data_IF_563105466256
#
_entry.id   IF_563105466256
#
_cell.length_a   1.000
_cell.length_b   1.000
_cell.length_c   1.000
_cell.angle_alpha   90.00
_cell.angle_beta   90.00
_cell.angle_gamma   90.00
#
_symmetry.space_group_name_H-M   'P 1'
#
loop_
_entity.id
_entity.type
_entity.pdbx_description
1 polymer ?
#
# COMPACT_ATOMS: atom_id res chain seq x y z
N UNK A 1 -14.57 -6.51 19.09
CA UNK A 1 -14.86 -6.58 18.20
C UNK A 1 -14.06 -6.64 16.80
N UNK A 2 -13.48 -7.17 16.01
CA UNK A 2 -12.78 -6.58 14.75
C UNK A 2 -13.68 -6.40 13.63
N UNK A 3 -13.75 -5.00 13.84
CA UNK A 3 -14.70 -4.26 12.72
C UNK A 3 -13.94 -3.69 11.32
N UNK A 4 -14.35 -4.27 10.30
CA UNK A 4 -13.44 -3.34 9.17
C UNK A 4 -13.79 -2.38 9.40
N UNK A 5 -12.57 -1.45 8.78
CA UNK A 5 -12.67 0.24 8.80
C UNK A 5 -14.10 0.58 7.86
N UNK A 6 -14.71 1.22 7.73
CA UNK A 6 -15.68 1.76 6.17
C UNK A 6 -15.04 1.67 5.11
N UNK A 7 -15.28 1.46 4.20
CA UNK A 7 -14.91 1.24 2.66
C UNK A 7 -14.96 3.02 2.18
N UNK A 8 -14.30 3.12 0.83
CA UNK A 8 -14.47 4.84 0.23
C UNK A 8 -16.23 4.27 -0.31
N UNK A 9 -16.53 5.42 -0.95
CA UNK A 9 -18.27 5.90 -1.08
C UNK A 9 -17.65 5.05 -2.75
N UNK A 10 -19.02 4.70 -3.52
CA UNK A 10 -18.31 4.14 -4.77
C UNK A 10 -18.20 4.99 -5.48
N UNK A 11 -17.47 5.01 -6.62
CA UNK A 11 -17.06 5.82 -7.52
C UNK A 11 -18.36 5.97 -8.73
N UNK A 12 -18.39 7.22 -8.77
CA UNK A 12 -19.60 7.82 -9.73
C UNK A 12 -18.98 7.69 -10.89
N UNK A 13 -19.98 7.77 -11.69
CA UNK A 13 -19.49 8.14 -13.40
C UNK A 13 -19.23 9.88 -13.57
N UNK A 14 -17.40 9.90 -14.53
CA UNK A 14 -17.54 10.88 -14.64
C UNK A 14 -16.60 11.87 -13.79
N UNK A 15 -16.50 11.14 -12.39
CA UNK A 15 -15.84 12.04 -10.89
C UNK A 15 -14.01 11.70 -11.43
N UNK A 16 -13.52 12.80 -11.82
CA UNK A 16 -11.83 12.72 -11.49
C UNK A 16 -11.14 12.24 -11.08
N UNK A 17 -10.02 11.51 -11.20
CA UNK A 17 -9.32 10.45 -10.02
C UNK A 17 -9.32 11.30 -8.62
N UNK A 18 -8.82 12.37 -9.04
CA UNK A 18 -8.45 13.27 -7.84
C UNK A 18 -9.20 13.31 -6.47
N UNK A 19 -10.72 13.71 -7.15
CA UNK A 19 -11.92 13.28 -5.91
C UNK A 19 -11.88 12.64 -4.91
N UNK A 20 -11.17 11.20 -5.26
CA UNK A 20 -10.44 10.03 -4.66
C UNK A 20 -9.77 10.16 -3.16
N UNK A 21 -10.32 9.72 -2.06
CA UNK A 21 -9.40 9.85 -1.26
C UNK A 21 -8.54 8.36 -1.05
N UNK A 22 -7.48 8.48 -0.88
CA UNK A 22 -6.70 7.31 -0.76
C UNK A 22 -5.48 7.10 0.56
N UNK A 23 -5.24 6.20 0.30
CA UNK A 23 -4.12 5.88 1.98
C UNK A 23 -3.09 4.53 0.75
N UNK A 24 -2.01 5.92 0.45
CA UNK A 24 -0.56 4.01 0.38
C UNK A 24 -0.53 3.54 1.98
N UNK A 25 -0.27 2.65 1.74
CA UNK A 25 -0.03 1.36 2.48
C UNK A 25 1.14 0.38 2.19
N UNK A 26 1.76 0.20 3.52
CA UNK A 26 3.17 -0.88 2.89
C UNK A 26 3.02 -1.43 4.21
N UNK A 27 3.51 -2.69 4.65
CA UNK A 27 3.38 -3.34 5.76
C UNK A 27 5.14 -4.06 5.55
N UNK A 28 5.37 -4.28 6.88
CA UNK A 28 6.76 -5.02 7.05
C UNK A 28 6.48 -5.98 8.26
N UNK A 29 6.59 -7.10 7.83
CA UNK A 29 6.00 -8.24 8.34
C UNK A 29 6.99 -9.14 8.91
N UNK A 30 7.17 -10.45 9.98
CA UNK A 30 8.23 -10.83 10.40
C UNK A 30 8.48 -12.43 9.30
N UNK A 31 7.51 -12.29 8.44
CA UNK A 31 8.01 -12.97 6.80
C UNK A 31 6.79 -12.98 5.93
N UNK A 32 6.71 -14.05 4.99
CA UNK A 32 5.37 -14.23 4.10
C UNK A 32 4.72 -15.31 4.33
N UNK A 33 4.41 -15.67 5.33
CA UNK A 33 3.77 -17.19 6.20
C UNK A 33 2.25 -16.33 6.16
N UNK A 34 1.26 -15.80 5.31
CA UNK A 34 0.20 -15.14 5.88
C UNK A 34 -0.37 -16.00 6.71
N UNK A 35 -0.40 -17.35 7.04
CA UNK A 35 -1.20 -17.76 8.35
C UNK A 35 -0.33 -17.29 9.74
N UNK A 36 0.89 -17.51 9.77
CA UNK A 36 1.51 -17.21 11.26
C UNK A 36 2.47 -16.06 11.33
N UNK A 37 3.07 -15.30 10.04
CA UNK A 37 3.79 -14.55 10.19
C UNK A 37 3.32 -13.37 10.45
N UNK A 38 3.55 -12.03 11.48
CA UNK A 38 2.90 -10.67 11.98
C UNK A 38 3.41 -9.97 10.90
N UNK A 39 2.80 -8.41 11.47
CA UNK A 39 2.76 -6.83 11.17
C UNK A 39 3.97 -6.63 12.24
N UNK A 40 5.48 -6.57 11.85
CA UNK A 40 6.31 -5.46 12.58
C UNK A 40 6.14 -4.15 12.35
N UNK A 41 5.95 -3.54 11.14
CA UNK A 41 5.46 -2.31 11.24
C UNK A 41 4.77 -1.64 9.56
N UNK A 42 3.74 -0.70 10.36
CA UNK A 42 3.26 -0.30 8.85
C UNK A 42 3.68 2.05 8.69
N UNK A 43 3.46 1.44 7.51
CA UNK A 43 3.16 2.94 6.62
C UNK A 43 2.26 3.20 6.26
N UNK A 44 1.32 4.36 6.48
CA UNK A 44 0.13 5.26 5.82
C UNK A 44 0.43 6.73 5.19
N UNK A 45 0.50 6.72 4.22
CA UNK A 45 1.01 8.17 3.40
C UNK A 45 -0.70 8.59 2.39
N UNK A 46 -1.58 9.30 3.55
CA UNK A 46 -2.46 9.80 2.53
C UNK A 46 -2.37 10.51 1.09
N UNK A 47 -3.66 10.29 0.26
CA UNK A 47 -3.70 11.28 -0.76
C UNK A 47 -4.54 11.54 -1.69
N UNK A 48 -5.23 12.75 -1.09
CA UNK A 48 -5.97 13.75 -0.99
C UNK A 48 -6.14 14.90 -2.28
N UNK A 49 -6.67 14.96 -3.44
CA UNK A 49 -6.96 15.72 -4.11
C UNK A 49 -5.80 15.73 -5.23
N UNK A 50 -5.49 14.78 -5.42
CA UNK A 50 -4.49 14.80 -6.30
C UNK A 50 -2.81 15.05 -5.64
N UNK A 51 -2.95 15.09 -4.09
CA UNK A 51 -1.64 15.42 -3.88
C UNK A 51 -1.28 14.80 -2.41
N UNK A 52 0.13 14.13 -2.34
CA UNK A 52 0.51 13.84 -1.27
C UNK A 52 0.60 14.52 0.00
N UNK A 53 -0.11 13.98 0.79
CA UNK A 53 -0.51 14.45 2.44
C UNK A 53 0.78 14.16 3.52
N UNK A 54 1.97 14.69 3.07
CA UNK A 54 3.20 14.07 4.03
C UNK A 54 3.17 14.57 5.34
N UNK A 55 2.39 15.48 5.91
CA UNK A 55 2.38 16.45 6.83
C UNK A 55 1.50 15.57 8.23
N UNK A 56 0.39 14.25 7.55
CA UNK A 56 -0.38 13.12 7.77
C UNK A 56 -0.02 12.09 7.65
N UNK A 57 1.45 11.63 7.78
CA UNK A 57 2.03 10.61 7.55
C UNK A 57 2.33 9.60 8.05
N UNK A 58 1.89 8.39 8.02
CA UNK A 58 2.16 7.65 9.49
C UNK A 58 2.94 6.44 9.75
N UNK A 59 4.41 6.58 10.22
CA UNK A 59 5.17 5.24 10.23
C UNK A 59 4.42 4.39 11.90
N UNK A 60 4.64 3.21 12.31
CA UNK A 60 4.00 2.79 13.42
C UNK A 60 4.94 1.28 13.60
N UNK A 61 5.62 0.99 14.39
CA UNK A 61 5.93 0.19 15.19
C UNK A 61 5.10 -1.00 15.27
N UNK A 62 5.00 -2.09 15.45
CA UNK A 62 4.20 -2.99 15.83
C UNK A 62 4.83 -4.65 16.41
N UNK A 63 5.06 -4.56 17.62
CA UNK A 63 5.49 -5.90 18.46
C UNK A 63 4.71 -6.83 17.90
N UNK A 64 5.76 -8.00 17.23
CA UNK A 64 4.95 -9.16 16.41
C UNK A 64 5.08 -10.24 18.26
N UNK A 65 3.85 -11.09 17.70
CA UNK A 65 4.16 -12.43 18.75
C UNK A 65 5.20 -13.05 18.48
N UNK A 66 5.67 -13.22 17.38
CA UNK A 66 6.99 -14.14 16.62
C UNK A 66 7.96 -13.45 16.27
N UNK A 67 9.35 -13.88 16.86
CA UNK A 67 10.32 -13.31 16.45
C UNK A 67 10.43 -12.86 14.85
N UNK A 68 10.95 -11.87 14.21
CA UNK A 68 11.26 -11.78 12.98
C UNK A 68 12.26 -13.07 11.92
N UNK A 69 11.92 -13.60 11.20
CA UNK A 69 12.96 -14.41 10.39
C UNK A 69 14.12 -13.60 10.12
N UNK A 70 15.53 -14.30 10.10
CA UNK A 70 16.80 -13.69 9.99
C UNK A 70 16.46 -13.52 8.46
N UNK A 71 15.61 -13.87 7.31
CA UNK A 71 15.86 -13.02 6.36
C UNK A 71 14.78 -12.05 6.52
N UNK A 72 13.62 -11.65 6.98
CA UNK A 72 13.03 -10.27 7.11
C UNK A 72 14.00 -9.20 7.57
N UNK A 73 14.53 -9.35 8.78
CA UNK A 73 15.59 -8.73 9.72
C UNK A 73 16.57 -7.87 8.56
N UNK A 74 17.08 -8.68 7.90
CA UNK A 74 18.15 -8.46 6.65
C UNK A 74 17.30 -7.01 5.36
N UNK A 75 16.06 -7.41 5.67
CA UNK A 75 15.23 -6.62 4.56
C UNK A 75 15.10 -5.50 5.40
N UNK A 76 13.78 -5.45 6.34
CA UNK A 76 13.28 -4.18 7.32
C UNK A 76 14.37 -3.27 7.97
N UNK A 77 15.60 -4.18 8.15
CA UNK A 77 16.14 -3.65 9.33
C UNK A 77 16.05 -3.60 10.91
N UNK A 78 14.97 -3.90 11.07
CA UNK A 78 14.55 -3.48 12.32
C UNK A 78 14.85 -4.14 13.04
N UNK A 79 15.23 -3.53 14.69
CA UNK A 79 16.40 -4.50 15.73
C UNK A 79 15.28 -5.20 16.32
N UNK A 80 15.21 -6.29 17.08
CA UNK A 80 14.24 -6.88 17.86
C UNK A 80 14.08 -5.80 19.26
N UNK A 81 15.13 -5.14 19.65
CA UNK A 81 14.63 -4.02 20.86
C UNK A 81 13.96 -3.29 20.36
N UNK A 82 13.61 -2.85 18.88
CA UNK A 82 12.77 -1.59 18.68
C UNK A 82 11.31 -2.21 18.20
N UNK A 83 11.07 -3.61 18.43
CA UNK A 83 10.18 -4.17 18.33
C UNK A 83 9.30 -4.63 19.42
N UNK A 84 10.44 -5.21 20.53
CA UNK A 84 9.70 -5.15 21.89
C UNK A 84 9.21 -3.84 22.76
N UNK A 85 9.63 -2.25 22.68
CA UNK A 85 8.80 -1.40 22.66
C UNK A 85 7.95 -0.92 22.70
N UNK A 86 7.75 -1.97 21.04
CA UNK A 86 6.22 -1.43 20.23
C UNK A 86 4.98 -2.16 20.79
N UNK A 87 3.79 -1.28 20.93
CA UNK A 87 2.57 -1.92 20.95
C UNK A 87 2.36 -2.81 20.27
N UNK A 88 1.65 -4.14 20.50
CA UNK A 88 0.77 -4.91 19.89
C UNK A 88 -0.25 -5.16 19.05
N UNK A 89 -0.46 -5.23 17.85
CA UNK A 89 -0.81 -5.15 17.05
C UNK A 89 -2.97 -4.46 17.57
N UNK A 90 -2.99 -5.36 18.63
CA UNK A 90 -4.71 -5.01 19.04
C UNK A 90 -4.68 -3.86 18.88
N UNK A 91 -3.38 -2.52 19.66
CA UNK A 91 -3.28 -1.44 20.16
C UNK A 91 -3.30 -0.68 18.94
N UNK A 92 -2.27 -0.87 17.86
CA UNK A 92 -1.76 -0.19 16.79
C UNK A 92 -2.87 -0.46 15.74
N UNK A 93 -3.97 -1.48 15.75
CA UNK A 93 -4.88 -1.62 14.66
C UNK A 93 -6.07 -0.38 14.96
N UNK A 94 -6.43 0.05 16.13
CA UNK A 94 -6.96 1.26 16.26
C UNK A 94 -6.50 2.80 15.10
N UNK A 95 -5.52 2.40 15.39
CA UNK A 95 -4.63 3.87 14.50
C UNK A 95 -4.82 3.54 12.98
N UNK A 96 -4.38 1.99 12.70
CA UNK A 96 -4.21 2.10 11.07
C UNK A 96 -6.28 1.52 10.68
N UNK A 97 -6.90 1.60 11.47
CA UNK A 97 -8.12 1.80 10.78
C UNK A 97 -8.73 2.92 10.45
N UNK A 98 -8.64 3.65 12.11
CA UNK A 98 -8.95 5.29 11.24
C UNK A 98 -7.43 5.94 10.11
N UNK A 99 -6.97 5.72 10.10
CA UNK A 99 -6.02 5.92 8.87
C UNK A 99 -6.44 5.44 7.54
N UNK A 100 -7.34 3.91 7.37
CA UNK A 100 -7.89 3.27 6.69
C UNK A 100 -9.27 4.20 6.39
N UNK A 101 -10.01 4.41 7.04
CA UNK A 101 -11.46 4.88 7.23
C UNK A 101 -12.09 5.82 5.80
N UNK A 102 -13.13 4.98 4.84
CA UNK A 102 -13.16 6.42 3.79
C UNK A 102 -12.26 6.10 2.49
N UNK A 103 -11.39 5.54 2.59
CA UNK A 103 -10.20 5.54 1.63
C UNK A 103 -10.33 4.46 0.62
N UNK A 104 -9.60 4.37 -0.35
CA UNK A 104 -9.34 3.76 -1.11
C UNK A 104 -7.55 3.28 -1.10
N UNK A 105 -7.26 2.14 -0.63
CA UNK A 105 -5.97 1.94 -0.41
C UNK A 105 -5.29 1.57 -1.91
N UNK A 106 -3.82 2.04 -1.38
CA UNK A 106 -2.67 2.04 -2.88
C UNK A 106 -1.95 0.82 -2.31
N UNK A 107 -1.29 0.12 -2.89
CA UNK A 107 -0.04 -0.90 -2.52
C UNK A 107 0.55 -1.23 -3.68
N UNK A 108 1.90 -1.64 -3.32
CA UNK A 108 2.59 -2.24 -4.28
C UNK A 108 2.67 -3.63 -4.39
N UNK A 109 2.13 -4.18 -5.60
CA UNK A 109 2.24 -5.59 -5.52
C UNK A 109 1.15 -5.89 -4.18
N UNK A 110 -0.19 -5.64 -3.88
CA UNK A 110 -0.88 -5.79 -3.02
C UNK A 110 -1.73 -6.74 -2.19
N UNK A 111 -0.83 -8.24 -3.00
CA UNK A 111 -1.56 -9.40 -1.94
C UNK A 111 -0.88 -9.41 -0.31
N UNK A 112 0.38 -8.90 -0.63
CA UNK A 112 0.50 -8.74 1.25
C UNK A 112 -0.23 -8.37 2.13
N UNK A 113 -0.09 -6.88 1.50
CA UNK A 113 -1.24 -6.08 2.42
C UNK A 113 -2.73 -6.93 2.55
N UNK A 114 -3.66 -7.12 1.33
CA UNK A 114 -4.80 -7.96 1.33
C UNK A 114 -4.37 -9.40 2.74
N UNK A 115 -3.84 -9.72 2.83
CA UNK A 115 -3.70 -10.89 3.55
C UNK A 115 -3.29 -10.65 5.13
N UNK A 116 -2.90 -9.24 5.34
CA UNK A 116 -2.28 -8.98 6.67
C UNK A 116 -3.64 -7.92 7.00
N UNK A 117 -4.23 -7.31 6.21
CA UNK A 117 -5.44 -6.47 6.55
C UNK A 117 -6.92 -7.54 6.77
N UNK A 118 -6.96 -8.59 6.42
CA UNK A 118 -7.72 -9.61 6.07
C UNK A 118 -7.79 -9.97 7.88
N UNK A 119 -6.52 -10.99 7.98
CA UNK A 119 -5.95 -11.45 9.08
C UNK A 119 -6.49 -10.11 10.55
N UNK A 120 -5.59 -9.01 10.07
CA UNK A 120 -5.88 -7.51 11.53
C UNK A 120 -7.26 -7.32 11.48
N UNK A 121 -8.16 -7.08 10.90
CA UNK A 121 -9.66 -6.73 10.82
C UNK A 121 -10.44 -7.68 10.55
N UNK A 122 -10.27 -9.09 10.37
CA UNK A 122 -11.39 -9.73 9.54
C UNK A 122 -11.36 -9.68 8.27
N UNK A 123 -12.67 -10.23 7.65
CA UNK A 123 -13.50 -9.95 6.19
C UNK A 123 -12.66 -11.16 5.05
N UNK A 124 -13.08 -10.75 4.05
CA UNK A 124 -12.37 -11.58 3.12
C UNK A 124 -11.46 -10.79 2.24
N UNK A 125 -10.39 -11.70 1.42
CA UNK A 125 -9.71 -10.90 0.83
C UNK A 125 -10.10 -10.56 -0.42
N UNK A 126 -11.51 -10.68 -0.94
CA UNK A 126 -11.97 -10.35 -1.86
C UNK A 126 -12.68 -9.15 -1.70
N UNK A 127 -13.03 -8.80 0.04
CA UNK A 127 -13.68 -7.79 0.28
C UNK A 127 -12.78 -6.41 0.65
N UNK A 128 -11.57 -6.67 1.10
CA UNK A 128 -10.26 -5.87 1.08
C UNK A 128 -10.12 -5.53 -0.74
N UNK A 129 -9.85 -6.27 -1.52
CA UNK A 129 -9.31 -6.39 -2.72
C UNK A 129 -10.36 -5.31 -3.66
N UNK A 130 -12.15 -5.14 -3.13
CA UNK A 130 -12.89 -4.16 -3.61
C UNK A 130 -12.54 -2.65 -3.65
N UNK A 131 -11.27 -2.26 -2.56
CA UNK A 131 -10.81 -1.02 -2.29
C UNK A 131 -9.23 -0.56 -2.27
N UNK A 132 -8.72 -1.76 -2.69
CA UNK A 132 -7.40 -1.90 -3.22
C UNK A 132 -6.92 -1.85 -4.57
N UNK A 133 -6.24 -0.28 -4.82
CA UNK A 133 -5.72 -0.25 -5.96
C UNK A 133 -3.85 -1.01 -6.47
N UNK A 134 -3.61 -1.92 -7.00
CA UNK A 134 -2.25 -1.96 -7.22
C UNK A 134 -1.29 -1.15 -7.81
N UNK A 135 -0.60 -0.20 -7.72
CA UNK A 135 0.09 0.97 -8.34
C UNK A 135 0.94 0.18 -9.30
N UNK A 136 1.70 -1.18 -8.79
CA UNK A 136 2.12 -1.48 -9.86
C UNK A 136 1.39 -2.23 -11.48
N UNK A 137 0.43 -2.07 -11.03
CA UNK A 137 -0.99 -2.23 -12.64
C UNK A 137 -1.09 -1.03 -12.91
N UNK A 138 -1.02 -0.18 -12.69
CA UNK A 138 -0.57 1.41 -13.22
C UNK A 138 0.50 1.63 -13.84
N UNK A 139 1.79 0.90 -13.35
CA UNK A 139 3.26 0.99 -13.63
C UNK A 139 3.06 -0.03 -15.26
N UNK A 140 2.72 -0.90 -14.50
CA UNK A 140 3.03 -1.80 -16.41
C UNK A 140 1.79 -1.51 -17.42
N UNK A 141 0.81 -0.71 -16.89
CA UNK A 141 0.15 -0.05 -18.16
C UNK A 141 0.76 1.28 -18.47
N UNK A 142 1.06 1.92 -17.89
CA UNK A 142 1.58 3.16 -18.17
C UNK A 142 3.45 2.92 -18.83
N UNK A 143 3.62 1.84 -19.16
CA UNK A 143 4.36 1.18 -19.71
C UNK A 143 4.61 0.99 -21.56
N UNK A 144 3.00 0.39 -21.64
CA UNK A 144 2.62 0.08 -22.40
C UNK A 144 2.68 -1.67 -22.76
N UNK A 145 3.16 -2.08 -21.44
CA UNK A 145 3.80 -3.55 -21.31
C UNK A 145 2.52 -4.93 -21.96
N UNK A 146 3.18 -5.90 -22.24
CA UNK A 146 1.87 -6.92 -22.31
C UNK A 146 1.89 -7.75 -21.34
N UNK A 147 0.48 -7.98 -20.95
CA UNK A 147 0.39 -8.74 -19.87
C UNK A 147 0.91 -9.99 -19.66
N UNK A 148 1.76 -10.59 -20.52
CA UNK A 148 2.66 -11.31 -20.40
C UNK A 148 3.96 -11.18 -18.97
N UNK A 149 4.32 -9.77 -19.26
CA UNK A 149 5.12 -9.20 -18.86
C UNK A 149 4.80 -8.44 -17.66
N UNK A 150 3.89 -8.80 -17.61
CA UNK A 150 3.47 -8.45 -15.37
C UNK A 150 4.11 -9.57 -14.92
N UNK A 151 4.69 -10.50 -15.17
CA UNK A 151 5.23 -11.95 -14.22
C UNK A 151 6.89 -11.60 -14.34
N UNK A 152 7.61 -10.77 -15.31
CA UNK A 152 9.08 -10.24 -15.24
C UNK A 152 9.08 -9.81 -14.32
N UNK A 153 10.29 -10.26 -13.63
CA UNK A 153 11.83 -9.72 -13.08
C UNK A 153 11.77 -7.77 -13.90
N UNK A 154 11.61 -6.69 -12.83
CA UNK A 154 11.78 -5.70 -12.90
C UNK A 154 10.44 -4.52 -13.01
N UNK A 155 9.87 -4.55 -11.92
CA UNK A 155 8.66 -4.04 -11.71
C UNK A 155 8.70 -4.08 -9.96
N UNK A 156 9.88 -4.43 -9.96
CA UNK A 156 9.93 -4.01 -8.05
C UNK A 156 10.16 -2.33 -7.81
N UNK A 157 9.28 -2.22 -6.56
CA UNK A 157 8.66 -0.79 -6.16
C UNK A 157 9.69 0.53 -6.53
N UNK A 158 10.80 -0.24 -5.91
CA UNK A 158 12.43 0.56 -6.31
C UNK A 158 13.22 0.92 -7.06
N UNK A 159 12.71 -0.36 -8.12
CA UNK A 159 13.52 -0.07 -9.56
C UNK A 159 12.30 0.61 -10.74
N UNK A 160 10.93 0.75 -10.22
CA UNK A 160 10.20 1.56 -10.60
C UNK A 160 10.27 3.46 -10.60
N UNK A 161 10.72 3.17 -9.10
CA UNK A 161 10.71 4.90 -8.48
C UNK A 161 11.52 4.85 -9.45
N UNK A 162 12.77 4.84 -9.56
CA UNK A 162 14.03 5.40 -10.10
C UNK A 162 14.12 5.42 -11.87
N UNK A 163 13.05 4.46 -12.74
CA UNK A 163 13.00 4.77 -14.11
C UNK A 163 11.84 6.19 -13.94
N UNK A 164 10.79 6.53 -12.92
CA UNK A 164 10.09 7.69 -13.09
C UNK A 164 10.48 8.97 -12.44
N UNK A 165 11.91 8.56 -11.85
CA UNK A 165 12.79 9.71 -11.19
C UNK A 165 12.24 10.19 -9.44
N UNK A 166 11.01 9.28 -8.83
CA UNK A 166 10.85 9.31 -7.76
C UNK A 166 11.92 9.11 -6.71
N UNK A 167 11.89 9.36 -5.57
CA UNK A 167 13.28 9.22 -5.06
C UNK A 167 12.87 8.23 -3.94
N UNK A 168 13.89 7.77 -3.56
CA UNK A 168 13.85 6.58 -2.60
C UNK A 168 14.96 6.83 -1.69
N UNK A 169 14.19 6.76 -0.28
CA UNK A 169 15.14 7.29 0.62
C UNK A 169 15.61 6.37 1.60
N UNK A 170 14.61 5.76 1.78
CA UNK A 170 15.47 4.18 2.89
C UNK A 170 14.45 2.55 2.32
N UNK A 171 14.85 2.06 1.15
CA UNK A 171 14.37 0.90 0.75
C UNK A 171 13.94 0.13 1.90
N UNK A 172 12.34 -0.56 2.07
CA UNK A 172 12.06 -1.61 2.76
C UNK A 172 12.34 -0.94 4.38
N UNK A 173 11.59 0.38 4.12
CA UNK A 173 11.00 0.88 5.49
C UNK A 173 9.65 1.60 4.84
N UNK A 174 8.47 1.04 5.88
CA UNK A 174 7.01 0.96 5.74
C UNK A 174 7.01 1.98 5.55
N UNK A 175 7.32 3.22 5.92
CA UNK A 175 6.58 4.85 5.25
C UNK A 175 7.02 5.15 4.17
N UNK A 176 8.38 4.65 3.83
CA UNK A 176 9.17 5.54 2.67
C UNK A 176 8.37 4.65 1.38
N UNK A 177 8.11 2.92 1.21
CA UNK A 177 7.81 2.40 0.86
C UNK A 177 5.98 3.07 0.62
N UNK A 178 5.63 3.16 1.40
CA UNK A 178 4.40 3.65 1.38
C UNK A 178 4.45 5.25 0.52
N UNK A 179 5.41 5.78 1.08
CA UNK A 179 5.52 7.57 0.34
C UNK A 179 5.55 7.06 -1.24
N UNK A 180 6.79 6.06 -1.60
CA UNK A 180 7.00 6.25 -3.20
C UNK A 180 5.87 5.44 -3.21
N UNK A 181 4.96 4.84 -3.00
CA UNK A 181 3.90 3.77 -4.28
C UNK A 181 2.59 5.26 -3.88
N UNK A 182 2.88 6.11 -2.91
CA UNK A 182 2.09 7.35 -2.84
C UNK A 182 2.67 8.28 -4.67
N UNK A 183 3.75 8.64 -4.15
CA UNK A 183 4.43 9.23 -5.52
C UNK A 183 4.15 8.69 -6.73
N UNK A 184 4.54 7.53 -6.77
CA UNK A 184 4.36 6.30 -8.19
C UNK A 184 2.67 6.81 -8.68
N UNK A 185 1.53 6.60 -7.79
CA UNK A 185 0.10 6.89 -8.47
C UNK A 185 0.24 8.10 -8.89
N UNK A 186 0.73 9.24 -8.37
CA UNK A 186 0.77 10.56 -9.15
C UNK A 186 1.58 11.08 -10.34
N UNK A 187 2.67 10.41 -10.19
CA UNK A 187 3.35 10.43 -11.69
C UNK A 187 2.93 8.94 -12.93
N UNK A 188 2.36 8.12 -12.67
CA UNK A 188 1.71 7.16 -13.56
C UNK A 188 0.31 7.45 -14.00
N UNK A 189 -0.15 8.09 -13.29
CA UNK A 189 -1.80 8.71 -13.55
C UNK A 189 -1.30 9.00 -15.16
N UNK A 190 -0.05 9.88 -14.92
CA UNK A 190 -0.18 11.45 -16.64
C UNK A 190 0.54 10.11 -17.02
N UNK A 191 0.64 9.13 -16.99
CA UNK A 191 1.47 8.58 -17.99
C UNK A 191 0.41 7.51 -18.81
N UNK A 192 -0.54 7.16 -18.39
CA UNK A 192 -1.60 5.89 -18.84
C UNK A 192 -2.06 7.00 -20.13
N UNK A 193 -1.99 5.70 -20.90
CA UNK A 193 -2.17 5.73 -22.30
C UNK A 193 -3.52 6.38 -22.62
N UNK A 194 -3.77 7.61 -23.75
CA UNK A 194 -5.15 7.95 -24.03
C UNK A 194 -5.55 9.03 -22.82
N UNK A 195 -5.80 8.93 -21.92
CA UNK A 195 -6.48 9.83 -21.09
C UNK A 195 -5.41 10.96 -19.98
N UNK A 196 -4.66 12.11 -20.11
CA UNK A 196 -4.12 12.89 -18.91
C UNK A 196 -4.96 13.16 -17.88
N UNK A 197 -6.17 12.79 -17.90
CA UNK A 197 -7.16 12.84 -16.17
C UNK A 197 -7.51 11.71 -15.96
N UNK A 198 -7.89 10.61 -16.09
CA UNK A 198 -9.06 9.45 -16.20
C UNK A 198 -9.84 9.45 -14.85
N UNK A 199 -11.02 9.38 -15.14
CA UNK A 199 -12.37 8.97 -13.98
C UNK A 199 -11.52 8.07 -12.82
N UNK A 200 -11.94 8.15 -11.68
CA UNK A 200 -12.00 7.27 -10.34
C UNK A 200 -12.28 5.44 -10.98
N UNK A 201 -13.37 6.19 -11.78
CA UNK A 201 -13.49 4.35 -12.18
C UNK A 201 -12.33 3.73 -12.80
N UNK A 202 -11.83 4.86 -14.20
CA UNK A 202 -10.65 4.03 -15.01
C UNK A 202 -9.85 3.71 -13.86
N UNK A 203 -9.31 4.63 -13.57
CA UNK A 203 -8.32 4.27 -12.61
C UNK A 203 -8.26 2.89 -11.77
N UNK A 204 -9.39 2.40 -10.88
CA UNK A 204 -9.88 1.62 -10.15
C UNK A 204 -9.88 0.10 -11.13
N UNK A 205 -10.04 0.65 -12.93
CA UNK A 205 -10.11 -0.63 -13.59
C UNK A 205 -9.03 -1.25 -13.92
N UNK A 206 -7.95 0.24 -14.08
CA UNK A 206 -6.90 -0.17 -14.60
C UNK A 206 -5.78 -1.18 -13.44
N UNK A 207 -5.76 -0.68 -12.12
CA UNK A 207 -5.44 -1.03 -11.21
C UNK A 207 -5.67 -2.30 -10.31
N UNK A 208 -6.82 -3.10 -10.73
CA UNK A 208 -7.10 -4.02 -10.43
C UNK A 208 -6.86 -5.16 -11.09
#
# INVERSE_FOLDING_TARGET
MRHLPAGPPRARRGVPWTEGRYAALDFETTGLDYANDDVVSFGVVPVLHGRVVVGEAVHQLVRPERPPSPRSQTVHLLRPADLEAAPPIGEARERLRALLEGRYLLAWFADVELHFLARTFGGSIRAWRRRMLDVRNLAIAAAGEPAEVRRRQGFGLHAVARRYDVPVTTPHDALDDALVTAQLLLVLVSKLPGKANPTLRELIAIAR
#
